data_IF_917162626264
#
_entry.id   IF_917162626264
#
_cell.length_a   1.000
_cell.length_b   1.000
_cell.length_c   1.000
_cell.angle_alpha   90.00
_cell.angle_beta   90.00
_cell.angle_gamma   90.00
#
_symmetry.space_group_name_H-M   'P 1'
#
loop_
_entity.id
_entity.type
_entity.pdbx_description
1 polymer ?
#
# COMPACT_ATOMS: atom_id res chain seq x y z
N UNK A 1 -23.29 2.35 3.27
CA UNK A 1 -22.08 3.27 3.20
C UNK A 1 -22.78 4.62 3.18
N UNK A 2 -23.58 4.90 3.11
CA UNK A 2 -24.58 6.51 3.47
C UNK A 2 -24.53 6.45 4.51
N UNK A 3 -25.12 5.66 6.05
CA UNK A 3 -25.05 5.37 6.65
C UNK A 3 -23.44 6.42 7.51
N UNK A 4 -22.49 5.40 7.30
CA UNK A 4 -21.08 5.76 7.80
C UNK A 4 -20.49 7.14 7.11
N UNK A 5 -21.45 7.64 6.26
CA UNK A 5 -21.39 8.70 5.54
C UNK A 5 -21.79 9.94 5.93
N UNK A 6 -23.14 10.18 6.19
CA UNK A 6 -24.26 10.71 6.73
C UNK A 6 -23.39 10.87 8.14
N UNK A 7 -23.36 10.11 9.03
CA UNK A 7 -23.03 10.14 10.64
C UNK A 7 -21.36 10.77 10.81
N UNK A 8 -21.46 11.62 11.10
CA UNK A 8 -19.56 12.33 11.49
C UNK A 8 -19.12 11.56 12.57
N UNK A 9 -19.90 10.72 13.26
CA UNK A 9 -19.51 10.37 14.63
C UNK A 9 -18.23 9.35 14.79
N UNK A 10 -18.31 8.67 13.42
CA UNK A 10 -17.31 7.29 13.58
C UNK A 10 -15.74 7.87 13.19
N UNK A 11 -14.61 7.07 14.28
CA UNK A 11 -13.52 8.06 14.21
C UNK A 11 -12.74 6.78 13.31
N UNK A 12 -11.52 6.87 12.50
CA UNK A 12 -10.50 5.93 11.99
C UNK A 12 -10.27 4.98 13.03
N UNK A 13 -10.23 5.12 14.49
CA UNK A 13 -10.09 3.40 15.42
C UNK A 13 -11.37 2.98 15.42
N UNK A 14 -12.50 3.66 15.35
CA UNK A 14 -13.65 2.72 15.33
C UNK A 14 -14.30 2.07 14.29
N UNK A 15 -13.54 2.49 12.86
CA UNK A 15 -13.71 1.69 11.49
C UNK A 15 -12.48 0.99 11.82
N UNK A 16 -10.96 0.82 12.47
CA UNK A 16 -10.00 -0.06 12.28
C UNK A 16 -10.54 -1.49 13.25
N UNK A 17 -11.44 -0.93 14.47
CA UNK A 17 -12.13 -2.05 15.76
C UNK A 17 -13.57 -2.40 14.74
N UNK A 18 -13.64 -2.13 13.71
CA UNK A 18 -15.06 -2.88 12.79
C UNK A 18 -14.32 -4.11 11.71
N UNK A 19 -12.85 -3.22 10.72
CA UNK A 19 -12.87 -4.28 9.97
C UNK A 19 -12.28 -5.27 10.75
N UNK A 20 -11.46 -4.99 11.72
CA UNK A 20 -11.01 -6.56 12.88
C UNK A 20 -12.34 -7.62 12.95
N UNK A 21 -13.19 -6.67 13.43
CA UNK A 21 -14.76 -7.23 13.99
C UNK A 21 -15.26 -8.10 13.12
N UNK A 22 -14.79 -7.52 11.86
CA UNK A 22 -15.73 -7.68 10.30
C UNK A 22 -14.88 -7.64 9.12
N UNK A 23 -13.81 -8.77 8.73
CA UNK A 23 -12.55 -8.31 7.78
C UNK A 23 -12.98 -8.64 6.70
N UNK A 24 -14.50 -8.52 6.40
CA UNK A 24 -15.14 -8.49 4.81
C UNK A 24 -14.34 -8.07 3.35
N UNK A 25 -13.71 -8.52 2.68
CA UNK A 25 -12.79 -7.60 1.91
C UNK A 25 -14.05 -6.51 1.51
N UNK A 26 -15.33 -6.78 1.01
CA UNK A 26 -16.11 -5.80 0.31
C UNK A 26 -16.18 -4.24 1.35
N UNK A 27 -16.22 -4.78 2.58
CA UNK A 27 -16.36 -3.81 3.52
C UNK A 27 -15.35 -2.56 3.65
N UNK A 28 -13.72 -3.34 3.96
CA UNK A 28 -12.59 -2.96 3.98
C UNK A 28 -12.86 -2.08 2.53
N UNK A 29 -12.86 -2.82 1.23
CA UNK A 29 -12.69 -1.67 -0.06
C UNK A 29 -14.04 -0.65 0.23
N UNK A 30 -15.07 -0.47 1.11
CA UNK A 30 -15.91 0.17 0.78
C UNK A 30 -15.42 1.60 1.50
N UNK A 31 -14.70 1.27 2.79
CA UNK A 31 -14.26 1.94 3.63
C UNK A 31 -13.14 2.88 3.12
N UNK A 32 -12.07 1.82 2.24
CA UNK A 32 -10.89 2.47 1.79
C UNK A 32 -10.64 2.91 -0.02
N UNK A 33 -11.94 2.87 -0.12
CA UNK A 33 -12.05 3.87 -1.68
C UNK A 33 -13.05 4.75 -1.85
N UNK A 34 -12.77 5.59 -2.64
CA UNK A 34 -13.67 7.21 -3.04
C UNK A 34 -14.89 6.63 -3.24
N UNK A 35 -16.22 7.60 -2.72
CA UNK A 35 -17.28 6.85 -3.02
C UNK A 35 -18.59 7.98 -3.60
N UNK A 36 -18.99 8.23 -4.39
CA UNK A 36 -19.76 9.28 -4.68
C UNK A 36 -19.17 10.56 -4.42
N UNK A 37 -17.65 10.94 -5.15
CA UNK A 37 -16.88 12.10 -5.08
C UNK A 37 -16.59 12.64 -3.72
N UNK A 38 -16.55 11.24 -2.60
CA UNK A 38 -16.13 11.43 -1.10
C UNK A 38 -14.86 11.10 -1.08
N UNK A 39 -13.40 11.70 -0.40
CA UNK A 39 -12.92 10.50 0.38
C UNK A 39 -13.18 9.65 0.33
N UNK A 40 -12.21 8.34 0.79
CA UNK A 40 -12.35 7.37 1.66
C UNK A 40 -12.32 7.78 2.96
N UNK A 41 -13.09 7.01 3.86
CA UNK A 41 -13.24 6.75 5.22
C UNK A 41 -12.24 6.47 6.22
N UNK A 42 -11.34 5.76 5.33
CA UNK A 42 -10.28 5.10 6.11
C UNK A 42 -9.07 4.91 5.26
N UNK A 43 -8.29 5.21 5.17
CA UNK A 43 -6.53 4.83 4.71
C UNK A 43 -6.68 3.83 4.76
N UNK A 44 -6.38 3.06 2.88
CA UNK A 44 -5.71 1.81 2.86
C UNK A 44 -4.73 1.26 2.90
N UNK A 45 -3.38 1.94 3.11
CA UNK A 45 -2.62 1.52 3.64
C UNK A 45 -2.35 1.30 5.43
N UNK A 46 -3.35 1.97 5.81
CA UNK A 46 -3.29 2.03 7.66
C UNK A 46 -3.94 0.85 7.77
N UNK A 47 -5.04 0.57 6.86
CA UNK A 47 -6.15 -0.56 6.96
C UNK A 47 -5.14 -1.92 6.92
N UNK A 48 -4.53 -1.91 5.80
CA UNK A 48 -3.36 -3.03 5.45
C UNK A 48 -2.56 -3.34 7.36
N UNK A 49 -2.06 -3.08 7.24
CA UNK A 49 -1.13 -2.57 8.54
C UNK A 49 -1.78 -2.68 10.05
N UNK A 50 -3.14 -2.54 9.96
CA UNK A 50 -4.17 -2.67 10.94
C UNK A 50 -3.86 -4.20 11.09
N UNK A 51 -4.59 -4.52 9.83
CA UNK A 51 -4.62 -5.75 9.42
C UNK A 51 -3.49 -7.06 9.48
N UNK A 52 -2.09 -6.73 9.05
CA UNK A 52 -1.54 -7.26 9.77
C UNK A 52 -0.99 -7.33 10.84
N UNK A 53 -1.05 -5.83 12.01
CA UNK A 53 -0.70 -6.36 13.21
C UNK A 53 -1.95 -7.32 13.80
N UNK A 54 -2.89 -7.62 13.31
CA UNK A 54 -3.86 -7.80 14.73
C UNK A 54 -4.18 -9.72 13.70
N UNK A 55 -3.41 -10.23 13.37
CA UNK A 55 -3.41 -11.99 12.92
C UNK A 55 -4.35 -12.08 11.87
N UNK A 56 -4.41 -10.69 10.80
CA UNK A 56 -5.21 -10.85 9.88
C UNK A 56 -4.37 -10.84 8.68
N UNK A 57 -3.66 -11.35 8.67
CA UNK A 57 -2.55 -11.30 7.19
C UNK A 57 -2.91 -11.52 6.32
N UNK A 58 -3.71 -12.97 5.80
CA UNK A 58 -4.23 -13.54 5.10
C UNK A 58 -5.23 -12.27 4.33
N UNK A 59 -6.00 -11.63 5.05
CA UNK A 59 -6.97 -10.98 4.48
C UNK A 59 -6.37 -9.49 4.08
N UNK A 60 -5.48 -8.98 4.59
CA UNK A 60 -4.60 -7.77 4.20
C UNK A 60 -4.28 -8.26 2.93
N UNK A 61 -3.50 -9.40 2.77
CA UNK A 61 -2.82 -10.07 1.67
C UNK A 61 -3.63 -9.64 0.45
N UNK A 62 -5.05 -10.52 0.47
CA UNK A 62 -5.97 -10.63 -0.36
C UNK A 62 -6.05 -9.80 -0.99
N UNK A 63 -6.31 -8.00 -0.03
CA UNK A 63 -7.01 -6.68 -0.35
C UNK A 63 -5.69 -6.30 -1.16
N UNK A 64 -4.47 -6.46 -1.17
CA UNK A 64 -3.70 -6.08 -2.22
C UNK A 64 -3.40 -7.02 -3.43
N UNK A 65 -3.59 -8.04 -2.96
CA UNK A 65 -3.79 -8.71 -4.22
C UNK A 65 -4.96 -8.55 -4.88
N UNK A 66 -6.33 -8.11 -4.13
CA UNK A 66 -7.18 -7.48 -5.60
C UNK A 66 -7.06 -6.06 -6.22
N UNK A 67 -6.36 -5.11 -5.25
CA UNK A 67 -5.94 -4.20 -5.66
C UNK A 67 -4.91 -4.94 -7.31
N UNK A 68 -3.71 -5.41 -6.69
CA UNK A 68 -3.05 -5.47 -7.97
C UNK A 68 -3.31 -6.27 -9.02
N UNK A 69 -4.38 -6.77 -9.24
CA UNK A 69 -5.16 -7.24 -10.52
C UNK A 69 -5.31 -5.74 -11.78
N UNK A 70 -4.85 -5.20 -11.26
CA UNK A 70 -5.55 -3.42 -12.15
C UNK A 70 -3.53 -3.42 -12.32
N UNK A 71 -3.17 -4.36 -11.90
CA UNK A 71 -1.08 -3.90 -12.15
C UNK A 71 -0.91 -2.79 -11.62
N UNK A 72 0.50 -3.08 -12.08
CA UNK A 72 1.57 -1.95 -10.78
C UNK A 72 1.35 -1.10 -10.73
N UNK A 73 0.34 0.15 -11.46
CA UNK A 73 0.08 0.95 -11.40
C UNK A 73 -1.20 1.45 -10.66
N UNK A 74 -2.43 0.20 -10.67
CA UNK A 74 -3.30 0.68 -9.32
C UNK A 74 -2.55 0.44 -7.92
N UNK A 75 -1.51 -0.24 -7.85
CA UNK A 75 -0.84 0.14 -6.57
C UNK A 75 0.02 1.51 -6.26
N UNK A 76 0.59 1.95 -7.38
CA UNK A 76 1.29 3.03 -7.31
C UNK A 76 0.15 4.60 -7.05
N UNK A 77 -1.09 3.72 -7.46
CA UNK A 77 -1.85 4.90 -7.56
C UNK A 77 -2.49 4.93 -6.19
N UNK A 78 -3.03 4.21 -5.43
CA UNK A 78 -2.62 3.83 -3.83
C UNK A 78 -1.70 4.39 -3.25
N UNK A 79 0.18 3.87 -3.75
CA UNK A 79 0.86 5.04 -2.82
C UNK A 79 0.71 6.23 -2.90
N UNK A 80 0.32 6.97 -4.15
CA UNK A 80 0.48 8.28 -4.05
C UNK A 80 -0.45 8.76 -3.72
N UNK A 81 -1.58 8.36 -3.63
CA UNK A 81 -3.00 8.89 -3.30
C UNK A 81 -3.41 8.83 -1.40
N UNK A 82 -2.51 7.99 -1.31
CA UNK A 82 -2.51 7.55 0.62
C UNK A 82 -1.57 8.48 1.45
N UNK A 83 -1.85 9.46 2.10
CA UNK A 83 -1.13 10.52 2.54
C UNK A 83 -0.64 10.54 3.59
N UNK A 84 -1.76 9.12 4.47
CA UNK A 84 -1.62 8.70 5.42
C UNK A 84 -0.35 7.47 5.98
N UNK A 85 -0.10 7.09 4.91
CA UNK A 85 0.64 5.46 4.61
C UNK A 85 2.13 6.18 3.45
N UNK A 86 3.54 6.13 5.01
CA UNK A 86 4.71 6.63 4.62
C UNK A 86 4.90 5.52 3.21
N UNK A 87 6.35 5.43 2.90
CA UNK A 87 7.17 4.63 2.18
C UNK A 87 7.79 3.27 2.87
N UNK A 88 8.41 3.59 4.11
CA UNK A 88 8.74 2.78 5.00
C UNK A 88 7.50 2.11 5.34
N UNK A 89 6.52 2.13 5.47
CA UNK A 89 5.17 1.65 5.93
C UNK A 89 4.66 0.42 4.76
N UNK A 90 4.85 1.36 3.37
CA UNK A 90 5.06 0.45 2.14
C UNK A 90 5.94 -0.59 1.95
N UNK A 91 7.00 -0.39 2.64
CA UNK A 91 8.17 -1.68 2.51
C UNK A 91 7.71 -2.26 3.65
N UNK A 92 7.22 -2.32 4.79
CA UNK A 92 6.63 -2.88 5.90
C UNK A 92 5.89 -3.82 5.38
N UNK A 93 4.91 -3.76 4.49
CA UNK A 93 3.98 -4.56 3.30
C UNK A 93 4.46 -5.39 2.54
N UNK A 94 5.49 -4.73 1.93
CA UNK A 94 5.96 -5.63 0.84
C UNK A 94 6.72 -6.72 1.75
N UNK A 95 7.53 -6.29 2.73
CA UNK A 95 7.89 -7.32 3.53
C UNK A 95 7.16 -8.43 4.07
N UNK A 96 6.12 -7.95 4.43
CA UNK A 96 5.20 -9.52 5.05
C UNK A 96 4.51 -10.22 3.99
N UNK A 97 4.46 -9.26 2.48
CA UNK A 97 4.03 -10.37 1.21
C UNK A 97 5.04 -11.39 1.34
N UNK A 98 6.65 -10.75 0.84
CA UNK A 98 7.51 -12.02 0.95
C UNK A 98 7.50 -12.86 2.01
N UNK A 99 7.21 -12.70 3.28
CA UNK A 99 7.39 -13.83 4.31
C UNK A 99 5.85 -15.06 4.04
N UNK A 100 5.17 -14.53 3.35
CA UNK A 100 3.98 -14.90 3.21
C UNK A 100 4.22 -16.00 2.27
N UNK A 101 5.24 -15.70 1.18
CA UNK A 101 5.07 -16.03 0.04
C UNK A 101 4.20 -15.93 -1.16
N UNK A 102 3.95 -14.62 -1.15
CA UNK A 102 3.83 -13.89 -2.12
C UNK A 102 4.53 -12.65 -2.86
N UNK A 103 5.79 -13.19 -3.40
CA UNK A 103 6.85 -12.34 -4.03
C UNK A 103 7.02 -11.63 -5.05
N UNK A 104 6.07 -11.88 -5.95
CA UNK A 104 5.19 -11.17 -7.30
C UNK A 104 5.01 -9.71 -6.56
N UNK A 105 3.79 -9.84 -5.33
CA UNK A 105 3.34 -8.81 -5.02
C UNK A 105 4.01 -8.14 -4.88
N UNK A 106 5.12 -8.42 -3.53
CA UNK A 106 6.07 -7.74 -2.75
C UNK A 106 7.30 -6.78 -3.77
N UNK A 107 7.45 -7.85 -4.44
CA UNK A 107 8.52 -7.15 -5.82
C UNK A 107 8.22 -6.08 -6.51
N UNK A 108 6.31 -6.46 -6.62
CA UNK A 108 5.73 -5.05 -7.58
C UNK A 108 5.78 -3.57 -6.77
N UNK A 109 5.43 -4.01 -5.39
CA UNK A 109 5.75 -2.82 -4.15
C UNK A 109 6.92 -2.10 -4.58
N UNK A 110 7.74 -3.13 -4.05
CA UNK A 110 9.14 -3.02 -4.23
C UNK A 110 9.98 -2.11 -5.56
N UNK A 111 9.52 -2.34 -6.47
CA UNK A 111 9.38 -1.85 -7.76
C UNK A 111 9.58 -0.45 -7.88
N UNK A 112 7.64 -0.07 -7.20
CA UNK A 112 7.49 1.22 -7.51
C UNK A 112 8.14 2.25 -6.01
N UNK A 113 8.63 1.35 -4.93
CA UNK A 113 9.10 2.83 -4.09
C UNK A 113 10.91 3.33 -4.69
N UNK A 114 11.41 1.68 -5.55
CA UNK A 114 12.57 1.84 -6.19
C UNK A 114 12.57 3.33 -7.20
N UNK A 115 11.62 3.14 -7.87
CA UNK A 115 11.27 4.24 -8.95
C UNK A 115 10.92 5.51 -8.54
N UNK A 116 9.93 6.14 -7.16
CA UNK A 116 9.76 6.69 -6.25
C UNK A 116 11.07 7.23 -5.86
N UNK A 117 12.31 6.93 -5.34
CA UNK A 117 13.38 7.32 -4.71
C UNK A 117 14.23 7.34 -6.12
N UNK A 118 14.07 7.39 -7.18
CA UNK A 118 14.59 7.81 -8.20
C UNK A 118 16.21 7.04 -8.45
N UNK A 119 16.05 5.84 -7.99
CA UNK A 119 16.95 4.43 -8.17
C UNK A 119 16.61 3.59 -9.20
N UNK A 120 17.34 3.92 -10.65
CA UNK A 120 17.37 3.40 -11.46
C UNK A 120 18.31 2.18 -11.45
N UNK A 121 17.29 0.64 -11.08
CA UNK A 121 18.21 -0.34 -11.26
C UNK A 121 19.11 -0.73 -12.38
N UNK A 122 20.60 -0.44 -11.92
CA UNK A 122 21.86 -1.15 -12.82
C UNK A 122 21.59 -2.34 -13.33
N UNK A 123 21.50 -2.49 -14.92
CA UNK A 123 21.26 -3.81 -14.75
C UNK A 123 22.68 -4.31 -14.87
N UNK A 124 23.32 -5.29 -14.44
CA UNK A 124 24.52 -5.65 -14.84
C UNK A 124 25.09 -5.91 -16.12
N UNK A 125 24.26 -5.63 -17.44
CA UNK A 125 25.19 -5.81 -18.46
C UNK A 125 25.19 -4.27 -18.72
N UNK A 126 25.65 -2.99 -18.37
CA UNK A 126 25.64 -1.81 -18.64
C UNK A 126 26.75 -1.32 -17.53
N UNK A 127 28.00 -2.04 -17.48
CA UNK A 127 29.26 -1.91 -16.56
C UNK A 127 30.21 -0.41 -17.69
N UNK A 128 29.35 0.84 -17.82
CA UNK A 128 30.25 1.57 -18.35
C UNK A 128 29.50 3.21 -17.64
N UNK A 129 29.30 2.87 -16.38
CA UNK A 129 29.20 4.42 -15.74
C UNK A 129 30.80 4.94 -15.51
N UNK A 130 31.25 5.86 -16.22
CA UNK A 130 32.36 6.94 -16.26
C UNK A 130 31.98 7.19 -14.93
N UNK A 131 32.34 6.84 -13.85
CA UNK A 131 32.75 8.17 -12.36
C UNK A 131 33.65 8.96 -12.68
N UNK A 132 33.38 10.28 -13.41
CA UNK A 132 34.41 11.41 -13.42
C UNK A 132 34.61 11.77 -11.81
N UNK A 133 36.02 11.65 -11.71
CA UNK A 133 36.47 11.92 -10.22
C UNK A 133 36.46 13.57 -10.44
N UNK A 134 36.05 13.88 -9.51
CA UNK A 134 35.50 15.20 -8.40
C UNK A 134 37.08 15.63 -7.81
N UNK A 135 37.65 16.68 -9.11
CA UNK A 135 38.82 17.99 -9.24
C UNK A 135 38.72 18.57 -8.18
N UNK A 136 39.00 18.55 -6.92
CA UNK A 136 39.18 19.38 -5.34
C UNK A 136 39.42 20.36 -6.15
N UNK A 137 39.54 21.57 -5.77
CA UNK A 137 40.02 23.07 -5.99
C UNK A 137 40.24 23.96 -4.81
#
# INVERSE_FOLDING_TARGET
MEYIQQFKDFTSDDLMKLIKLCPHTELIQCLTKEWNGKPPSLSFGLAILHLFSTDMKKVGIKLLQEVNKGGRDAIEYLMINDPFCSLERWQEMANVCLQNGFDKLSNNIMSILRSQAGVTEISEEDDTVNLMEHVFW
#
